data_IF_542399094693
#
_entry.id   IF_542399094693
#
_cell.length_a   1.000
_cell.length_b   1.000
_cell.length_c   1.000
_cell.angle_alpha   90.00
_cell.angle_beta   90.00
_cell.angle_gamma   90.00
#
_symmetry.space_group_name_H-M   'P 1'
#
loop_
_entity.id
_entity.type
_entity.pdbx_description
1 polymer ?
#
# COMPACT_ATOMS: atom_id res chain seq x y z
N UNK A 1 10.82 -1.90 -14.89
CA UNK A 1 12.24 -2.70 -13.98
C UNK A 1 11.67 -3.02 -12.88
N UNK A 2 12.30 -4.27 -12.37
CA UNK A 2 11.75 -4.85 -10.93
C UNK A 2 12.87 -4.23 -10.44
N UNK A 3 12.55 -4.27 -9.31
CA UNK A 3 13.36 -3.84 -8.16
C UNK A 3 13.26 -4.71 -6.67
N UNK A 4 13.73 -5.14 -5.88
CA UNK A 4 14.08 -5.94 -4.66
C UNK A 4 14.12 -4.81 -3.38
N UNK A 5 13.53 -4.73 -2.86
CA UNK A 5 13.52 -3.76 -2.22
C UNK A 5 12.71 -4.28 -0.39
N UNK A 6 12.43 -3.07 0.62
CA UNK A 6 11.90 -3.62 1.67
C UNK A 6 11.01 -2.98 2.19
N UNK A 7 9.70 -3.20 2.32
CA UNK A 7 8.52 -1.74 2.50
C UNK A 7 8.22 -2.27 3.86
N UNK A 8 7.43 -1.03 4.08
CA UNK A 8 6.70 -0.69 5.57
C UNK A 8 5.06 -1.13 5.46
N UNK A 9 4.98 -1.51 5.95
CA UNK A 9 3.06 -2.07 5.87
C UNK A 9 2.63 -1.59 7.08
N UNK A 10 1.64 -0.88 7.30
CA UNK A 10 0.92 0.40 8.47
C UNK A 10 -0.23 -0.19 8.43
N UNK A 11 -0.09 -1.03 9.70
CA UNK A 11 -1.59 -1.13 10.16
C UNK A 11 -2.35 -0.06 11.49
N UNK A 12 -3.78 0.64 10.89
CA UNK A 12 -4.19 1.30 11.90
C UNK A 12 -4.93 0.98 12.44
N UNK A 13 -5.32 0.85 13.74
CA UNK A 13 -6.08 0.32 14.67
C UNK A 13 -6.96 1.23 15.65
N UNK A 14 -7.97 1.83 15.89
CA UNK A 14 -8.98 2.56 16.65
C UNK A 14 -9.56 1.36 18.04
N UNK A 15 -9.16 2.01 18.87
CA UNK A 15 -9.84 1.60 19.73
C UNK A 15 -10.51 3.01 20.95
N UNK A 16 -11.87 2.70 21.66
CA UNK A 16 -11.91 3.93 22.36
C UNK A 16 -11.69 2.89 24.24
N UNK A 17 -11.25 4.65 24.94
CA UNK A 17 -10.68 4.18 26.13
C UNK A 17 -12.03 4.40 27.09
N UNK A 18 -11.53 4.79 28.22
CA UNK A 18 -12.65 4.27 29.48
C UNK A 18 -13.82 5.41 29.62
N UNK A 19 -12.86 7.07 28.98
CA UNK A 19 -13.75 8.11 28.75
C UNK A 19 -14.45 8.39 27.56
N UNK A 20 -14.31 7.48 26.97
CA UNK A 20 -15.11 7.28 25.55
C UNK A 20 -13.98 8.48 24.20
N UNK A 21 -12.89 8.28 24.85
CA UNK A 21 -12.04 9.31 23.54
C UNK A 21 -11.46 8.14 22.24
N UNK A 22 -11.47 8.10 21.21
CA UNK A 22 -10.76 7.53 20.18
C UNK A 22 -9.45 7.91 20.06
N UNK A 23 -8.84 6.46 20.56
CA UNK A 23 -7.17 6.23 20.68
C UNK A 23 -7.14 5.38 19.22
N UNK A 24 -6.10 5.67 18.43
CA UNK A 24 -5.79 5.03 17.18
C UNK A 24 -4.14 4.50 17.65
N UNK A 25 -3.93 3.49 16.83
CA UNK A 25 -2.81 2.51 17.26
C UNK A 25 -2.28 2.13 15.59
N UNK A 26 -0.79 2.63 15.35
CA UNK A 26 -0.51 2.15 14.30
C UNK A 26 1.01 0.81 14.64
N UNK A 27 0.68 -0.04 13.51
CA UNK A 27 1.88 -1.75 13.92
C UNK A 27 2.59 -0.97 12.33
N UNK A 28 3.67 -1.51 12.30
CA UNK A 28 4.61 -1.18 10.89
C UNK A 28 5.15 -2.50 10.94
N UNK A 29 5.01 -3.27 9.93
CA UNK A 29 5.52 -4.57 9.27
C UNK A 29 6.38 -4.75 8.37
N UNK A 30 7.91 -4.53 8.35
CA UNK A 30 8.82 -4.47 7.42
C UNK A 30 9.00 -6.09 6.28
N UNK A 31 8.94 -5.88 5.39
CA UNK A 31 8.37 -6.77 4.65
C UNK A 31 9.52 -6.94 3.32
N UNK A 32 9.88 -7.70 2.72
CA UNK A 32 10.84 -8.00 1.21
C UNK A 32 9.62 -7.73 -0.31
N UNK A 33 10.16 -7.08 -1.03
CA UNK A 33 8.66 -6.44 -2.12
C UNK A 33 9.66 -6.42 -3.27
N UNK A 34 9.02 -6.83 -4.33
CA UNK A 34 9.48 -6.59 -5.53
C UNK A 34 8.88 -5.71 -6.03
N UNK A 35 9.54 -4.33 -6.35
CA UNK A 35 9.24 -2.60 -6.87
C UNK A 35 9.27 -3.08 -8.14
N UNK A 36 7.53 -2.36 -9.05
CA UNK A 36 7.83 -2.56 -10.49
C UNK A 36 6.84 -1.20 -10.69
N UNK A 37 7.28 -0.41 -11.86
CA UNK A 37 6.71 0.64 -12.18
C UNK A 37 5.21 -0.07 -12.76
N UNK A 38 4.32 1.06 -12.29
CA UNK A 38 3.00 1.31 -13.17
C UNK A 38 3.05 0.99 -14.27
N UNK A 39 1.88 0.05 -15.28
CA UNK A 39 1.78 -0.22 -16.55
C UNK A 39 0.78 0.78 -16.64
N UNK A 40 1.06 1.01 -18.47
CA UNK A 40 0.26 1.84 -18.98
C UNK A 40 -1.17 1.78 -18.59
N UNK A 41 -1.86 0.23 -19.11
CA UNK A 41 -2.85 0.32 -18.76
C UNK A 41 -3.68 0.22 -17.42
N UNK A 42 -2.91 0.00 -16.52
CA UNK A 42 -3.06 0.23 -15.18
C UNK A 42 -3.33 2.08 -14.68
N UNK A 43 -2.32 2.33 -15.61
CA UNK A 43 -2.43 3.84 -15.00
C UNK A 43 -3.79 4.53 -16.07
N UNK A 44 -4.27 4.35 -17.31
CA UNK A 44 -5.52 4.19 -17.70
C UNK A 44 -6.57 3.73 -17.10
N UNK A 45 -7.06 2.70 -16.23
CA UNK A 45 -7.64 2.37 -15.49
C UNK A 45 -7.80 3.23 -14.13
N UNK A 46 -7.08 3.56 -13.69
CA UNK A 46 -7.04 4.50 -12.44
C UNK A 46 -7.65 6.01 -12.83
N UNK A 47 -6.95 6.18 -13.95
CA UNK A 47 -7.81 7.76 -14.35
C UNK A 47 -8.77 7.69 -14.53
N UNK A 48 -9.69 6.60 -15.14
CA UNK A 48 -11.24 6.56 -15.11
C UNK A 48 -12.32 6.46 -14.13
N UNK A 49 -11.18 5.84 -13.07
CA UNK A 49 -12.14 5.87 -11.86
C UNK A 49 -12.78 6.98 -10.86
N UNK A 50 -12.06 8.48 -11.72
CA UNK A 50 -12.63 9.49 -11.08
C UNK A 50 -11.85 9.81 -9.74
N UNK A 51 -11.23 9.23 -9.02
CA UNK A 51 -10.18 9.68 -8.18
C UNK A 51 -9.82 10.40 -8.12
N UNK A 52 -9.42 11.79 -7.78
CA UNK A 52 -8.68 12.98 -7.37
C UNK A 52 -7.64 12.62 -6.64
N UNK A 53 -6.43 13.21 -6.56
CA UNK A 53 -6.04 14.22 -5.55
C UNK A 53 -4.37 12.89 -5.30
N UNK A 54 -4.71 11.65 -6.09
CA UNK A 54 -3.98 10.11 -6.00
C UNK A 54 -3.69 9.81 -6.98
N UNK A 55 -2.16 9.61 -7.04
CA UNK A 55 -1.68 9.14 -8.86
C UNK A 55 -0.60 7.99 -8.16
N UNK A 56 -1.10 6.52 -9.44
CA UNK A 56 -1.07 5.42 -9.22
C UNK A 56 0.80 5.20 -8.94
N UNK A 57 1.80 4.93 -8.50
CA UNK A 57 2.87 5.21 -8.29
C UNK A 57 3.89 3.46 -8.65
N UNK A 58 3.15 2.26 -7.90
CA UNK A 58 4.06 1.52 -8.30
C UNK A 58 3.29 0.06 -7.75
N UNK A 59 3.46 -0.94 -8.46
CA UNK A 59 3.09 -2.00 -7.92
C UNK A 59 4.04 -2.97 -6.66
N UNK A 60 3.91 -3.26 -5.82
CA UNK A 60 4.44 -4.09 -4.88
C UNK A 60 4.49 -5.37 -4.58
N UNK A 61 5.57 -6.50 -5.14
CA UNK A 61 5.01 -7.77 -5.34
C UNK A 61 5.39 -8.37 -3.98
N UNK A 62 4.76 -8.79 -2.86
CA UNK A 62 5.24 -9.25 -1.48
C UNK A 62 4.81 -10.65 -1.83
N UNK A 63 5.03 -11.57 -0.55
CA UNK A 63 5.17 -12.90 -0.36
C UNK A 63 3.50 -12.60 0.39
N UNK A 64 2.29 -14.08 -0.08
CA UNK A 64 1.38 -13.19 0.77
C UNK A 64 0.73 -13.48 2.07
N UNK A 65 1.77 -14.43 2.65
CA UNK A 65 2.35 -14.28 4.10
C UNK A 65 2.31 -13.41 4.87
N UNK A 66 3.08 -12.51 4.20
CA UNK A 66 3.30 -11.29 4.90
C UNK A 66 2.74 -10.04 5.00
N UNK A 67 1.49 -10.41 3.77
CA UNK A 67 0.07 -9.15 3.62
C UNK A 67 -0.90 -9.35 4.69
N UNK A 68 -1.22 -8.62 5.48
CA UNK A 68 -2.52 -8.79 6.28
C UNK A 68 -3.43 -7.91 6.22
N UNK A 69 -3.98 -7.50 4.69
CA UNK A 69 -4.83 -6.22 4.83
C UNK A 69 -4.38 -5.25 4.70
N UNK A 70 -3.40 -4.82 4.85
CA UNK A 70 -2.98 -3.38 5.57
C UNK A 70 -3.28 -2.19 4.06
N UNK A 71 -3.61 -1.18 4.56
CA UNK A 71 -4.19 -0.45 3.28
C UNK A 71 -3.53 0.76 3.20
N UNK A 72 -2.06 0.85 3.83
CA UNK A 72 -0.65 1.84 3.78
C UNK A 72 0.30 1.38 4.18
N UNK A 73 1.71 2.08 3.63
CA UNK A 73 2.91 1.05 3.09
C UNK A 73 3.61 2.58 2.95
N UNK A 74 5.09 2.28 3.51
CA UNK A 74 5.75 3.48 3.27
C UNK A 74 6.77 2.74 2.59
N UNK A 75 7.65 3.31 1.67
CA UNK A 75 8.48 3.08 0.97
C UNK A 75 9.76 4.33 1.19
N UNK A 76 10.87 4.14 1.10
CA UNK A 76 12.01 5.12 0.85
C UNK A 76 11.09 6.12 1.73
N UNK A 77 10.78 6.19 2.77
CA UNK A 77 10.53 7.61 3.36
C UNK A 77 9.20 8.33 3.12
N UNK A 78 8.51 7.64 2.23
CA UNK A 78 7.51 8.08 1.42
C UNK A 78 6.03 6.94 1.33
N UNK A 79 4.97 7.75 1.86
CA UNK A 79 3.68 6.87 2.26
C UNK A 79 2.55 6.84 1.43
N UNK A 80 2.58 6.03 0.96
CA UNK A 80 1.64 5.39 -0.08
C UNK A 80 0.41 4.67 0.72
N UNK A 81 -0.85 4.68 -0.39
CA UNK A 81 -1.97 4.04 -0.01
C UNK A 81 -2.00 2.59 -1.16
N UNK A 82 -2.67 1.90 -0.70
CA UNK A 82 -2.70 0.59 -1.78
C UNK A 82 -4.33 0.48 -1.85
N UNK A 83 -4.13 0.78 -3.07
CA UNK A 83 -5.47 0.96 -3.60
C UNK A 83 -6.20 -0.06 -4.07
N UNK A 84 -5.52 -0.91 -4.43
CA UNK A 84 -6.32 -2.21 -4.59
C UNK A 84 -5.22 -3.60 -4.53
N UNK A 85 -5.01 -4.79 -4.64
CA UNK A 85 -4.37 -5.57 -4.43
C UNK A 85 -5.24 -6.92 -5.59
N UNK A 86 -4.21 -8.01 -5.64
CA UNK A 86 -4.38 -9.10 -6.92
C UNK A 86 -3.62 -10.21 -6.53
N UNK A 87 -4.20 -10.83 -6.27
CA UNK A 87 -3.24 -12.79 -5.83
C UNK A 87 -3.41 -13.14 -6.73
N UNK A 88 -2.14 -13.87 -7.07
CA UNK A 88 -1.37 -14.67 -7.53
C UNK A 88 -1.45 -15.88 -7.36
N UNK A 89 -0.98 -17.10 -8.55
CA UNK A 89 -1.13 -18.54 -8.19
C UNK A 89 0.08 -18.91 -7.70
N UNK A 90 1.21 -17.70 -7.40
CA UNK A 90 2.42 -18.56 -6.94
C UNK A 90 2.91 -18.24 -5.56
N UNK A 91 2.03 -17.92 -4.53
CA UNK A 91 1.40 -17.45 -3.30
C UNK A 91 1.77 -16.02 -3.35
N UNK A 92 1.96 -15.36 -4.14
CA UNK A 92 2.15 -13.89 -3.32
C UNK A 92 1.35 -12.78 -3.86
N UNK A 93 1.02 -11.57 -3.46
CA UNK A 93 0.15 -10.63 -3.85
C UNK A 93 0.85 -9.23 -4.77
N UNK A 94 -0.10 -9.18 -5.23
CA UNK A 94 0.21 -7.34 -5.90
C UNK A 94 -0.46 -6.31 -4.73
N UNK A 95 0.71 -5.38 -4.50
CA UNK A 95 0.09 -4.26 -3.87
C UNK A 95 0.00 -3.30 -4.69
N UNK A 96 -1.06 -2.30 -5.06
CA UNK A 96 -1.06 -1.01 -6.43
C UNK A 96 -1.10 -0.28 -5.01
N UNK A 97 0.00 0.70 -5.47
CA UNK A 97 0.53 1.51 -5.19
C UNK A 97 -0.04 2.80 -5.37
N UNK A 98 -0.53 3.93 -4.65
CA UNK A 98 -0.78 5.64 -5.08
C UNK A 98 -0.23 6.27 -3.95
N UNK A 99 0.13 7.46 -4.99
CA UNK A 99 1.24 8.24 -4.10
C UNK A 99 -0.03 9.41 -3.67
N UNK A 100 -0.13 9.92 -2.49
CA UNK A 100 -1.14 10.49 -1.41
C UNK A 100 -0.68 11.61 -1.70
N UNK A 101 -1.35 12.49 -2.68
CA UNK A 101 -1.73 14.42 -2.42
C UNK A 101 -1.31 14.82 -1.28
N UNK A 102 -0.62 16.01 -1.20
CA UNK A 102 -0.38 16.42 0.17
C UNK A 102 -0.27 15.55 1.21
N UNK A 103 0.39 14.38 1.18
CA UNK A 103 1.48 14.23 2.15
C UNK A 103 3.01 14.14 2.02
N UNK A 104 4.02 14.13 2.92
CA UNK A 104 5.22 13.96 2.35
C UNK A 104 5.93 12.98 3.63
#
# INVERSE_FOLDING_TARGET
MNKSVTIDLITRTYTTDAMGQRISTSQTTTVFATLTSISRAEWVSYSQTGRQGLVPAYVATVFMGDYNGESECVYDGKAYGIYRTYERDDEQVELYLEKKAGLE
#
